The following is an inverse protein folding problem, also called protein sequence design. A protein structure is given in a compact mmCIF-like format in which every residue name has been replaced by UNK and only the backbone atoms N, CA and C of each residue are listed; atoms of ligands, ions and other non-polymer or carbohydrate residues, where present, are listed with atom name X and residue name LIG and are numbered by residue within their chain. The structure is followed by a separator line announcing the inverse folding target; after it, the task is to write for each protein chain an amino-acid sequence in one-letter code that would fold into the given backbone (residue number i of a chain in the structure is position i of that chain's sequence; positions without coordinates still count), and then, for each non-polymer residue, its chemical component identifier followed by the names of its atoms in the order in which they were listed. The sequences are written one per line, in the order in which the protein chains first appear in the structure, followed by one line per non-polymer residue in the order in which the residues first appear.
data_IF_546808345354
#
_entry.id   IF_546808345354
#
_cell.length_a   1.000
_cell.length_b   1.000
_cell.length_c   1.000
_cell.angle_alpha   90.00
_cell.angle_beta   90.00
_cell.angle_gamma   90.00
#
_symmetry.space_group_name_H-M   'P 1'
#
loop_
_entity.id
_entity.type
_entity.pdbx_description
1 polymer ?
#
# COMPACT_ATOMS: atom_id res chain seq x y z
N UNK A 1 6.09 -10.30 10.77
CA UNK A 1 5.71 -9.83 9.68
C UNK A 1 4.28 -10.76 8.34
N UNK A 2 4.68 -12.01 7.61
CA UNK A 2 3.93 -12.36 7.72
C UNK A 2 2.63 -12.76 7.86
N UNK A 3 2.88 -13.69 8.82
CA UNK A 3 1.85 -13.75 10.09
C UNK A 3 1.06 -12.88 10.41
N UNK A 4 1.48 -11.70 10.63
CA UNK A 4 0.19 -10.56 10.67
C UNK A 4 0.00 -9.95 9.59
N UNK A 5 0.27 -10.13 8.53
CA UNK A 5 -0.62 -9.59 6.78
C UNK A 5 -1.56 -10.55 6.79
N UNK A 6 -1.36 -11.81 6.98
CA UNK A 6 -2.22 -13.23 6.84
C UNK A 6 -3.09 -13.17 8.06
N UNK A 7 -3.21 -12.65 8.88
CA UNK A 7 -4.05 -12.57 10.15
C UNK A 7 -5.22 -11.28 9.76
N UNK A 8 -4.65 -10.03 9.12
CA UNK A 8 -5.44 -9.17 8.39
C UNK A 8 -6.18 -9.62 7.47
N UNK A 9 -7.42 -10.24 8.09
CA UNK A 9 -8.33 -10.75 7.12
C UNK A 9 -9.33 -9.86 5.69
N UNK A 10 -9.25 -8.12 6.90
CA UNK A 10 -10.18 -7.19 5.93
C UNK A 10 -9.63 -6.69 4.75
N UNK A 11 -8.09 -6.91 4.70
CA UNK A 11 -7.59 -6.68 3.20
C UNK A 11 -7.43 -7.55 2.06
N UNK A 12 -7.52 -7.54 1.34
CA UNK A 12 -7.48 -8.28 -0.32
C UNK A 12 -6.08 -8.62 -0.43
N UNK A 13 -5.57 -7.96 -0.58
CA UNK A 13 -3.92 -8.07 -0.87
C UNK A 13 -2.97 -7.20 0.49
N UNK A 14 -1.71 -7.44 0.79
CA UNK A 14 -1.13 -6.69 0.88
C UNK A 14 0.43 -6.62 0.47
N UNK A 15 1.42 -6.30 0.78
CA UNK A 15 2.89 -6.30 0.72
C UNK A 15 3.46 -5.10 1.78
N UNK A 16 4.84 -5.78 2.13
CA UNK A 16 5.50 -5.14 2.86
C UNK A 16 6.81 -4.84 2.14
N UNK A 17 7.81 -4.13 1.85
CA UNK A 17 8.84 -3.93 1.07
C UNK A 17 9.67 -2.80 1.34
N UNK A 18 11.06 -2.71 1.51
CA UNK A 18 11.59 -1.83 1.55
C UNK A 18 12.36 -1.00 0.57
N UNK A 19 13.28 0.47 1.08
CA UNK A 19 13.46 1.43 -0.35
C UNK A 19 14.24 1.10 -1.01
N UNK A 20 14.79 -0.37 -1.44
CA UNK A 20 15.66 -1.08 -2.30
C UNK A 20 14.63 -1.80 -3.34
N UNK A 21 13.14 -1.93 -2.66
CA UNK A 21 11.95 -2.63 -3.47
C UNK A 21 12.27 -4.01 -3.21
N UNK A 22 12.93 -4.19 -1.94
CA UNK A 22 12.99 -6.01 -1.80
C UNK A 22 11.68 -6.36 -0.45
N UNK A 23 10.86 -7.20 -1.57
CA UNK A 23 9.92 -7.28 -0.58
C UNK A 23 9.96 -8.24 0.73
N UNK A 24 9.57 -7.81 1.83
CA UNK A 24 9.64 -8.36 3.24
C UNK A 24 8.57 -9.67 3.31
N UNK A 25 7.43 -9.35 3.08
CA UNK A 25 5.80 -9.68 3.39
C UNK A 25 5.36 -9.83 2.17
N UNK A 26 4.26 -10.85 1.77
CA UNK A 26 2.90 -10.32 1.03
C UNK A 26 2.16 -11.23 1.39
N UNK A 27 1.22 -11.36 0.55
CA UNK A 27 0.12 -12.25 0.98
C UNK A 27 -0.71 -12.69 -0.37
N UNK A 28 0.31 -12.22 -1.71
CA UNK A 28 -0.16 -12.49 -2.93
C UNK A 28 1.49 -12.70 -3.39
N UNK A 29 1.26 -13.93 -4.57
CA UNK A 29 2.59 -12.96 -5.61
C UNK A 29 2.80 -12.25 -5.90
N UNK A 30 4.06 -11.03 -5.87
CA UNK A 30 4.12 -9.97 -6.17
C UNK A 30 4.80 -9.75 -7.19
N UNK A 31 4.57 -9.47 -8.60
CA UNK A 31 5.17 -8.70 -10.02
C UNK A 31 6.66 -7.78 -8.79
N UNK A 32 7.85 -8.07 -9.24
CA UNK A 32 8.70 -7.12 -8.70
C UNK A 32 8.50 -5.84 -9.49
N UNK A 33 8.34 -5.98 -11.00
CA UNK A 33 8.04 -4.22 -11.61
C UNK A 33 7.08 -3.35 -11.16
N UNK A 34 6.27 -4.13 -10.59
CA UNK A 34 4.77 -3.32 -9.84
C UNK A 34 5.87 -2.86 -8.67
N UNK A 35 6.02 -3.44 -7.31
CA UNK A 35 7.07 -2.61 -6.87
C UNK A 35 7.96 -1.60 -7.50
N UNK A 36 9.01 -1.48 -8.24
CA UNK A 36 9.44 -1.10 -9.01
C UNK A 36 9.19 0.54 -9.49
N UNK A 37 7.85 0.32 -10.08
CA UNK A 37 7.48 1.55 -10.60
C UNK A 37 6.90 2.14 -9.81
N UNK A 38 6.61 1.57 -8.11
CA UNK A 38 5.91 2.36 -6.75
C UNK A 38 7.19 2.91 -6.17
N UNK A 39 8.41 2.68 -6.14
CA UNK A 39 9.36 2.88 -5.72
C UNK A 39 9.63 4.57 -5.47
N UNK A 40 9.15 5.15 -6.54
CA UNK A 40 9.00 6.81 -6.85
C UNK A 40 7.73 7.46 -6.47
N UNK A 41 6.60 6.80 -6.41
CA UNK A 41 5.34 7.32 -5.67
C UNK A 41 5.51 8.61 -4.88
N UNK A 42 6.44 8.49 -4.00
CA UNK A 42 6.50 9.67 -2.75
C UNK A 42 6.92 11.05 -3.05
N UNK A 43 7.79 11.10 -4.15
CA UNK A 43 8.83 11.57 -4.50
C UNK A 43 7.68 13.11 -5.85
N UNK A 44 6.61 12.61 -6.67
CA UNK A 44 6.44 13.30 -7.03
C UNK A 44 4.81 13.35 -7.16
N UNK A 45 3.68 14.18 -6.56
CA UNK A 45 2.17 14.29 -6.15
C UNK A 45 1.34 14.74 -7.37
N UNK A 46 2.21 15.48 -8.12
CA UNK A 46 1.60 15.73 -9.62
C UNK A 46 1.44 14.33 -10.51
N UNK A 47 2.56 13.72 -10.63
CA UNK A 47 2.44 12.60 -11.47
C UNK A 47 1.72 11.42 -10.54
N UNK A 48 2.04 11.10 -9.29
CA UNK A 48 1.10 10.43 -8.56
C UNK A 48 -0.24 10.46 -8.73
N UNK A 49 -0.82 11.62 -8.62
CA UNK A 49 -2.17 12.21 -9.60
C UNK A 49 -2.24 11.93 -10.90
N UNK A 50 -1.62 12.31 -12.11
CA UNK A 50 -1.71 12.27 -13.38
C UNK A 50 -1.46 10.62 -13.46
N UNK A 51 -1.01 9.22 -12.84
CA UNK A 51 -0.53 8.14 -13.41
C UNK A 51 -1.27 7.62 -12.54
N UNK A 52 -1.50 7.64 -11.52
CA UNK A 52 -2.22 6.22 -10.37
C UNK A 52 -1.50 5.55 -9.74
N UNK A 53 -1.69 4.04 -9.51
CA UNK A 53 -0.97 2.87 -9.06
C UNK A 53 -1.31 2.11 -9.77
N UNK A 54 -0.74 1.10 -10.34
CA UNK A 54 -0.84 0.25 -10.81
C UNK A 54 -0.43 -1.30 -9.90
N UNK A 55 -1.01 -2.77 -9.52
CA UNK A 55 -0.92 -3.32 -8.80
C UNK A 55 -1.45 -4.96 -9.43
N UNK A 56 -0.90 -6.11 -10.41
CA UNK A 56 -1.53 -7.71 -10.49
C UNK A 56 -2.07 -7.44 -11.37
N UNK A 57 -1.97 -5.95 -12.43
CA UNK A 57 -2.38 -5.61 -13.33
C UNK A 57 -3.48 -5.29 -13.34
N UNK A 58 -4.02 -4.53 -12.38
CA UNK A 58 -5.46 -3.60 -11.95
C UNK A 58 -4.71 -2.31 -11.50
N UNK A 59 -5.36 -1.14 -12.03
CA UNK A 59 -5.39 0.19 -12.72
C UNK A 59 -6.53 1.31 -11.10
N UNK A 60 -5.62 1.91 -10.69
CA UNK A 60 -5.93 2.92 -9.55
C UNK A 60 -5.69 4.25 -9.40
N UNK A 61 -6.63 5.21 -9.59
CA UNK A 61 -6.92 6.98 -9.42
C UNK A 61 -6.28 6.77 -8.37
N UNK A 62 -5.52 7.77 -8.10
CA UNK A 62 -4.90 8.31 -6.34
C UNK A 62 -5.91 9.68 -6.47
N UNK A 63 -6.66 9.45 -5.05
CA UNK A 63 -7.38 10.25 -4.59
C UNK A 63 -7.16 11.54 -3.98
N UNK A 64 -5.73 11.10 -2.98
CA UNK A 64 -5.21 11.46 -1.80
C UNK A 64 -3.71 11.47 -1.92
N UNK A 65 -2.87 12.40 -1.85
CA UNK A 65 -1.92 12.06 -1.88
C UNK A 65 -1.15 12.78 0.10
N UNK A 66 -0.30 12.63 1.03
CA UNK A 66 0.05 12.90 1.81
C UNK A 66 1.32 12.75 1.97
N UNK A 67 2.76 13.22 2.66
CA UNK A 67 3.99 13.16 3.00
C UNK A 67 4.00 11.30 2.94
N UNK A 68 3.49 10.85 3.80
CA UNK A 68 3.42 9.07 4.28
C UNK A 68 2.59 8.47 3.80
N UNK A 69 1.63 8.59 3.19
CA UNK A 69 0.21 8.26 3.00
C UNK A 69 -0.33 8.11 1.29
N UNK A 70 -0.41 7.44 0.69
CA UNK A 70 -1.03 7.48 -0.69
C UNK A 70 -2.36 6.81 -0.66
N UNK A 71 -3.39 7.26 -1.12
CA UNK A 71 -4.54 6.09 -1.24
C UNK A 71 -5.16 6.60 -2.43
N UNK A 72 -6.26 5.40 -3.08
CA UNK A 72 -7.00 6.06 -4.59
C UNK A 72 -7.86 4.87 -4.22
N UNK A 73 -8.82 4.94 -5.61
CA UNK A 73 -9.97 3.55 -6.02
C UNK A 73 -9.60 2.88 -7.24
N UNK A 74 -9.97 1.34 -7.75
CA UNK A 74 -10.05 1.06 -9.04
C UNK A 74 -10.79 1.72 -9.68
N UNK A 75 -10.55 2.09 -10.96
CA UNK A 75 -10.81 2.85 -12.12
C UNK A 75 -12.56 2.46 -12.52
N UNK A 76 -12.29 1.06 -12.34
CA UNK A 76 -13.74 0.11 -12.37
C UNK A 76 -14.89 0.89 -11.19
N UNK A 77 -15.45 1.55 -11.65
CA UNK A 77 -16.51 2.26 -10.41
C UNK A 77 -17.90 1.46 -9.70
N UNK A 78 -17.46 -0.24 -10.37
CA UNK A 78 -18.52 -0.82 -9.87
C UNK A 78 -18.31 -1.50 -8.33
N UNK A 79 -17.25 -1.56 -7.97
CA UNK A 79 -16.56 -2.22 -6.85
C UNK A 79 -16.25 -1.81 -5.42
N UNK A 80 -16.14 -0.44 -6.08
CA UNK A 80 -15.78 0.23 -4.58
C UNK A 80 -14.23 -0.30 -3.83
N UNK A 81 -13.44 -0.99 -4.64
CA UNK A 81 -12.08 -1.61 -4.63
C UNK A 81 -11.23 -0.39 -4.55
N UNK A 82 -10.39 -0.35 -3.71
CA UNK A 82 -9.29 0.41 -3.22
C UNK A 82 -7.81 -0.13 -2.88
N UNK A 83 -6.45 0.88 -2.92
CA UNK A 83 -5.68 0.83 -2.52
C UNK A 83 -5.27 1.98 -2.05
N UNK A 84 -3.88 1.61 -1.08
CA UNK A 84 -3.51 2.30 0.28
C UNK A 84 -1.96 2.08 0.20
N UNK A 85 -0.90 3.07 0.02
CA UNK A 85 0.62 2.78 0.22
C UNK A 85 0.77 3.49 1.51
N UNK A 86 1.04 3.23 2.36
CA UNK A 86 1.88 3.80 3.72
C UNK A 86 3.65 3.56 3.48
N UNK A 87 4.20 5.04 3.83
CA UNK A 87 5.47 5.55 3.57
C UNK A 87 5.73 5.02 5.57
N UNK A 88 6.33 4.37 5.98
CA UNK A 88 7.00 4.42 7.39
C UNK A 88 8.45 3.96 7.27
N UNK A 89 9.04 4.35 8.51
CA UNK A 89 10.38 3.87 9.12
C UNK A 89 10.53 2.91 9.70
N UNK A 90 11.25 2.00 9.78
CA UNK A 90 11.89 0.93 10.77
C UNK A 90 13.26 1.09 11.08
N UNK A 91 13.84 1.58 12.13
CA UNK A 91 15.25 2.28 12.41
C UNK A 91 15.46 2.86 11.16
N UNK A 92 16.62 3.19 10.41
CA UNK A 92 17.13 4.40 9.42
C UNK A 92 16.49 4.04 7.97
N UNK A 93 15.73 2.85 8.08
CA UNK A 93 14.94 2.55 6.94
C UNK A 93 13.55 2.95 6.71
N UNK A 94 13.62 3.33 5.53
CA UNK A 94 11.96 3.93 5.10
C UNK A 94 11.56 2.17 4.25
N UNK A 95 10.10 1.78 5.51
CA UNK A 95 9.54 1.20 4.65
C UNK A 95 8.11 1.58 4.13
N UNK A 96 7.83 0.11 3.32
CA UNK A 96 6.68 0.67 2.58
C UNK A 96 5.31 -0.33 2.58
N UNK A 97 4.39 -0.43 3.23
CA UNK A 97 3.39 -1.06 3.62
C UNK A 97 2.03 -0.47 2.34
N UNK A 98 1.81 -1.77 1.04
CA UNK A 98 0.72 -1.31 0.08
C UNK A 98 -0.57 -2.70 0.68
N UNK A 99 -1.34 -1.97 0.68
CA UNK A 99 -2.69 -2.73 0.92
C UNK A 99 -3.58 -2.32 0.12
N UNK A 100 -4.39 -3.58 -0.67
CA UNK A 100 -5.45 -3.18 -1.29
C UNK A 100 -7.04 -4.10 -0.62
N UNK A 101 -7.92 -3.24 -0.83
CA UNK A 101 -9.42 -3.27 -0.10
C UNK A 101 -10.54 -3.85 -1.20
N UNK A 102 -11.37 -4.20 -0.76
CA UNK A 102 -12.98 -4.55 -1.80
C UNK A 102 -13.94 -4.44 -0.58
N UNK A 103 -14.95 -4.36 -1.13
CA UNK A 103 -16.89 -3.96 -0.15
C UNK A 103 -16.57 -5.70 0.46
N UNK A 104 -16.96 -5.35 1.88
CA UNK A 104 -17.47 -4.32 2.54
C UNK A 104 -16.87 -3.17 3.16
N UNK A 105 -15.25 -3.46 3.07
CA UNK A 105 -14.03 -2.90 3.53
C UNK A 105 -13.84 -1.22 2.78
N UNK A 106 -13.86 -0.44 3.12
CA UNK A 106 -14.27 1.34 3.09
C UNK A 106 -12.35 2.13 3.16
N UNK A 107 -12.20 2.99 2.72
CA UNK A 107 -11.08 3.32 2.48
C UNK A 107 -10.91 4.10 4.11
N UNK A 108 -12.55 4.75 4.45
CA UNK A 108 -12.52 5.21 5.95
C UNK A 108 -12.36 3.86 7.04
N UNK A 109 -12.29 2.94 6.77
CA UNK A 109 -11.64 1.59 7.48
C UNK A 109 -10.57 1.12 7.11
N UNK A 110 -10.13 0.98 5.85
CA UNK A 110 -8.81 0.17 5.47
C UNK A 110 -7.75 1.45 5.51
N UNK A 111 -7.71 2.91 5.67
CA UNK A 111 -6.93 3.55 5.39
C UNK A 111 -6.07 3.41 6.81
N UNK A 112 -7.22 4.18 7.92
CA UNK A 112 -6.55 4.04 9.48
C UNK A 112 -5.84 2.86 9.82
N UNK A 113 -6.86 1.55 9.26
CA UNK A 113 -6.12 0.46 10.24
C UNK A 113 -5.00 -0.16 9.12
N UNK A 114 -4.45 0.29 8.81
CA UNK A 114 -3.09 0.08 8.15
C UNK A 114 -2.07 1.52 8.62
N UNK A 115 -2.49 2.50 8.69
CA UNK A 115 -1.50 3.64 9.56
C UNK A 115 -1.54 2.86 10.73
N UNK A 116 -2.50 2.52 11.34
CA UNK A 116 -2.38 1.66 12.91
C UNK A 116 -1.30 0.70 12.47
N UNK A 117 -1.54 -0.83 11.95
CA UNK A 117 -0.23 -1.32 11.74
C UNK A 117 1.01 -1.21 11.77
N UNK A 118 0.80 -0.02 10.50
CA UNK A 118 2.23 0.19 10.61
C UNK A 118 2.98 0.93 11.71
N UNK A 119 2.04 1.28 12.61
CA UNK A 119 2.55 2.03 13.87
C UNK A 119 3.15 1.27 14.78
N UNK A 120 2.14 0.29 14.95
CA UNK A 120 1.77 -1.17 15.63
C UNK A 120 2.70 -2.69 15.79
N UNK A 121 3.39 -2.37 14.40
CA UNK A 121 4.15 -3.23 14.25
C UNK A 121 5.08 -3.39 12.94
N UNK A 122 5.20 -2.44 12.28
CA UNK A 122 6.80 -2.31 11.34
C UNK A 122 7.34 -1.02 11.99
N UNK A 123 6.93 0.38 12.96
CA UNK A 123 7.89 1.19 13.03
C UNK A 123 9.27 0.69 14.28
N UNK A 124 8.38 -0.10 14.99
CA UNK A 124 8.94 -1.11 15.92
C UNK A 124 10.45 -2.20 15.73
N UNK A 125 10.27 -2.84 14.44
CA UNK A 125 10.64 -3.62 14.10
C UNK A 125 12.68 -3.08 14.19
N UNK A 126 13.14 -2.29 15.00
CA UNK A 126 14.81 -2.01 15.10
C UNK A 126 14.53 -1.55 16.34
#
# INVERSE_FOLDING_TARGET
MQDLLEGHKEWSRAVVYDQDGKVLASTFDVDLNDIEDLLPLFNDEDNAFRFGLDLGGEHYDVHRFYDTLVYGRKVDQKTGDGICVCRTKSGDKAIFVLITYAFPTLSAKAVPDLQQFCKAHVEPLL
#
